data_IF_734750180834
#
_entry.id   IF_734750180834
#
_cell.length_a   1.000
_cell.length_b   1.000
_cell.length_c   1.000
_cell.angle_alpha   90.00
_cell.angle_beta   90.00
_cell.angle_gamma   90.00
#
_symmetry.space_group_name_H-M   'P 1'
#
loop_
_entity.id
_entity.type
_entity.pdbx_description
1 polymer ?
#
# COMPACT_ATOMS: atom_id res chain seq x y z
N UNK A 1 17.64 42.48 45.54
CA UNK A 1 18.37 42.91 43.89
C UNK A 1 18.33 41.15 42.80
N UNK A 2 19.32 40.04 43.72
CA UNK A 2 19.68 38.99 42.88
C UNK A 2 18.49 38.18 41.92
N UNK A 3 17.05 38.13 42.76
CA UNK A 3 15.95 37.54 42.03
C UNK A 3 15.24 38.34 41.18
N UNK A 4 14.94 39.29 41.16
CA UNK A 4 14.86 40.02 40.17
C UNK A 4 15.54 40.28 38.66
N UNK A 5 17.17 40.13 38.91
CA UNK A 5 17.62 40.25 37.60
C UNK A 5 17.40 38.87 36.97
N UNK A 6 17.71 37.73 38.02
CA UNK A 6 17.63 36.39 37.52
C UNK A 6 15.78 36.14 36.37
N UNK A 7 15.19 36.72 36.96
CA UNK A 7 13.71 36.55 36.63
C UNK A 7 13.46 37.67 35.11
N UNK A 8 14.36 38.64 35.44
CA UNK A 8 14.38 39.25 33.98
C UNK A 8 15.31 38.74 32.92
N UNK A 9 16.27 37.86 32.95
CA UNK A 9 17.36 37.12 32.03
C UNK A 9 16.57 36.08 31.30
N UNK A 10 15.53 35.35 32.45
CA UNK A 10 14.35 34.13 32.13
C UNK A 10 13.62 34.82 31.14
N UNK A 11 12.97 36.01 31.11
CA UNK A 11 12.20 36.27 30.44
C UNK A 11 12.36 36.56 29.56
N UNK A 12 13.32 37.31 29.13
CA UNK A 12 14.35 37.98 27.79
C UNK A 12 14.93 36.96 26.95
N UNK A 13 15.49 35.80 27.69
CA UNK A 13 15.73 34.32 27.01
C UNK A 13 14.35 33.56 25.86
N UNK A 14 13.32 33.85 26.63
CA UNK A 14 11.95 33.12 26.65
C UNK A 14 11.47 33.71 25.65
N UNK A 15 11.36 34.96 25.81
CA UNK A 15 11.28 36.35 24.41
C UNK A 15 12.19 36.31 23.07
N UNK A 16 13.38 35.75 23.69
CA UNK A 16 14.41 35.25 22.33
C UNK A 16 13.96 34.22 21.44
N UNK A 17 14.03 32.89 22.79
CA UNK A 17 13.49 31.83 21.81
C UNK A 17 11.73 31.94 20.92
N UNK A 18 10.91 32.73 21.60
CA UNK A 18 9.57 32.79 20.88
C UNK A 18 9.90 33.52 19.90
N UNK A 19 10.77 35.23 19.54
CA UNK A 19 10.72 35.36 18.26
C UNK A 19 11.62 34.70 17.11
N UNK A 20 12.84 33.71 17.67
CA UNK A 20 13.70 33.15 16.63
C UNK A 20 12.97 31.72 16.44
N UNK A 21 12.06 31.11 17.15
CA UNK A 21 10.89 30.21 16.58
C UNK A 21 10.22 31.05 15.61
N UNK A 22 9.17 32.56 16.04
CA UNK A 22 8.13 33.08 14.95
C UNK A 22 8.89 33.56 14.06
N UNK A 23 10.06 33.78 13.95
CA UNK A 23 11.11 34.30 12.29
C UNK A 23 11.09 32.63 11.97
N UNK A 24 11.47 31.77 12.76
CA UNK A 24 11.84 30.86 11.46
C UNK A 24 10.39 29.72 10.98
N UNK A 25 9.47 29.69 11.89
CA UNK A 25 8.10 29.75 11.68
C UNK A 25 7.28 30.51 10.72
N UNK A 26 8.18 31.72 10.14
CA UNK A 26 7.68 33.01 9.31
C UNK A 26 8.11 33.00 7.94
N UNK A 27 9.72 32.01 7.28
CA UNK A 27 10.44 31.95 6.10
C UNK A 27 9.28 31.85 5.56
N UNK A 28 9.04 32.63 4.20
CA UNK A 28 8.13 31.99 3.46
C UNK A 28 8.74 31.16 3.05
N UNK A 29 7.99 29.74 2.53
CA UNK A 29 8.78 28.80 1.91
C UNK A 29 8.57 29.23 0.54
N UNK A 30 9.54 29.04 0.18
CA UNK A 30 9.83 28.94 -1.55
C UNK A 30 8.48 28.98 -2.19
N UNK A 31 7.80 29.02 -2.76
CA UNK A 31 6.66 28.51 -3.85
C UNK A 31 7.09 27.08 -4.38
N UNK A 32 6.55 25.96 -4.34
CA UNK A 32 7.13 25.19 -5.83
C UNK A 32 6.59 25.94 -6.61
N UNK A 33 8.16 24.91 -8.24
CA UNK A 33 7.53 25.39 -9.52
C UNK A 33 7.95 24.25 -9.74
N UNK A 34 6.77 24.00 -10.66
CA UNK A 34 6.60 22.63 -11.02
C UNK A 34 7.75 22.38 -12.53
N UNK A 35 7.98 21.21 -12.48
CA UNK A 35 9.34 20.76 -13.75
C UNK A 35 8.67 19.10 -13.74
N UNK A 36 8.59 19.21 -15.01
CA UNK A 36 8.26 17.72 -16.07
C UNK A 36 9.17 16.72 -15.34
N UNK A 37 8.35 15.45 -15.22
CA UNK A 37 9.44 14.23 -14.90
C UNK A 37 10.45 13.91 -15.97
N UNK A 38 11.32 13.67 -15.64
CA UNK A 38 12.61 13.29 -16.08
C UNK A 38 12.60 12.00 -17.24
N UNK A 39 12.87 11.32 -18.22
CA UNK A 39 12.53 10.55 -19.04
C UNK A 39 13.91 9.88 -18.69
N UNK A 40 13.73 8.19 -17.84
CA UNK A 40 14.85 7.61 -17.77
C UNK A 40 15.18 6.47 -18.44
N UNK A 41 13.99 6.22 -19.74
CA UNK A 41 14.11 5.33 -20.75
C UNK A 41 13.82 3.79 -19.46
N UNK A 42 12.63 4.01 -18.62
CA UNK A 42 12.22 2.70 -17.74
C UNK A 42 11.06 2.39 -18.10
N UNK A 43 10.63 2.26 -19.49
CA UNK A 43 8.96 2.39 -20.18
C UNK A 43 8.24 3.35 -19.91
N UNK A 44 8.21 3.93 -19.22
CA UNK A 44 7.27 5.31 -18.57
C UNK A 44 7.51 6.25 -19.62
N UNK A 45 6.56 6.68 -20.32
CA UNK A 45 6.90 8.17 -21.32
C UNK A 45 6.62 9.34 -20.50
N UNK A 46 7.13 10.17 -20.32
CA UNK A 46 6.77 11.45 -19.64
C UNK A 46 6.33 12.78 -20.32
N UNK A 47 5.89 13.12 -19.48
CA UNK A 47 5.01 14.72 -20.30
C UNK A 47 4.85 16.19 -19.37
N UNK A 48 4.42 16.99 -19.43
CA UNK A 48 3.59 17.96 -18.96
C UNK A 48 2.41 17.93 -18.22
N UNK A 49 2.28 18.51 -17.49
CA UNK A 49 0.78 18.80 -16.74
C UNK A 49 0.08 19.38 -18.23
N UNK A 50 0.58 20.48 -19.14
CA UNK A 50 -0.22 20.96 -20.00
C UNK A 50 -0.34 20.24 -21.11
N UNK A 51 0.31 19.10 -21.72
CA UNK A 51 0.56 18.18 -22.47
C UNK A 51 -1.44 17.24 -22.26
N UNK A 52 -1.58 17.08 -20.91
CA UNK A 52 -2.90 16.21 -20.90
C UNK A 52 -3.73 17.06 -20.06
N UNK A 53 -3.82 18.38 -20.07
CA UNK A 53 -4.63 19.37 -19.08
C UNK A 53 -5.15 19.19 -17.85
N UNK A 54 -3.98 18.69 -17.29
CA UNK A 54 -3.87 18.70 -15.71
C UNK A 54 -3.98 20.81 -15.59
N UNK A 55 -4.85 20.81 -14.29
CA UNK A 55 -4.80 22.19 -13.98
C UNK A 55 -2.96 22.16 -12.91
N UNK A 56 -2.59 22.75 -13.26
CA UNK A 56 -0.70 23.00 -12.72
C UNK A 56 -0.97 24.23 -11.24
N UNK A 57 -2.29 24.92 -11.33
CA UNK A 57 -2.12 25.97 -9.66
C UNK A 57 -2.51 24.93 -8.88
N UNK A 58 -3.49 23.95 -9.24
CA UNK A 58 -3.78 22.86 -7.85
C UNK A 58 -3.15 21.78 -7.84
N UNK A 59 -1.97 21.61 -8.89
CA UNK A 59 -1.01 20.63 -8.55
C UNK A 59 0.53 21.41 -7.31
N UNK A 60 0.34 22.72 -7.98
CA UNK A 60 1.54 23.90 -7.17
C UNK A 60 0.98 23.96 -5.75
N UNK A 61 0.06 23.88 -5.77
CA UNK A 61 -1.23 24.21 -4.56
C UNK A 61 -0.82 23.48 -3.63
N UNK A 62 -1.01 21.62 -3.99
CA UNK A 62 -1.10 20.65 -3.12
C UNK A 62 0.46 19.72 -2.77
N UNK A 63 1.52 20.21 -4.02
CA UNK A 63 2.67 20.14 -3.35
C UNK A 63 3.08 21.19 -2.20
N UNK A 64 3.01 22.50 -2.45
CA UNK A 64 2.89 23.80 -1.52
C UNK A 64 2.61 23.45 -0.53
N UNK A 65 1.61 22.56 0.04
CA UNK A 65 0.66 22.38 1.17
C UNK A 65 1.67 21.18 1.99
N UNK A 66 2.07 20.00 0.64
CA UNK A 66 2.95 18.76 1.60
C UNK A 66 3.89 19.70 2.01
N UNK A 67 4.79 20.53 1.42
CA UNK A 67 6.22 21.49 2.00
C UNK A 67 6.27 22.26 3.22
N UNK A 68 4.42 22.50 3.50
CA UNK A 68 4.53 22.58 4.68
C UNK A 68 4.12 21.94 5.89
N UNK A 69 3.67 20.72 5.74
CA UNK A 69 3.34 19.18 6.55
C UNK A 69 2.10 19.44 6.78
N UNK A 70 1.45 19.90 6.13
CA UNK A 70 -0.46 20.06 5.77
C UNK A 70 -0.49 18.45 5.76
N UNK A 71 -0.16 17.12 4.84
CA UNK A 71 -0.31 16.22 4.54
C UNK A 71 0.37 15.31 5.29
N UNK A 72 0.57 15.53 6.45
CA UNK A 72 1.19 14.77 6.88
C UNK A 72 2.73 14.60 6.82
N UNK A 73 3.89 13.09 7.05
CA UNK A 73 4.73 12.94 6.24
C UNK A 73 4.62 12.23 4.74
N UNK A 74 4.10 13.21 3.78
CA UNK A 74 4.65 12.81 2.59
C UNK A 74 5.15 12.53 1.74
N UNK A 75 6.51 11.13 1.44
CA UNK A 75 7.72 10.90 0.88
C UNK A 75 8.08 11.16 -0.88
N UNK A 76 6.47 11.04 -1.47
CA UNK A 76 6.02 10.82 -2.74
C UNK A 76 4.76 11.20 -3.20
N UNK A 77 4.76 12.13 -4.46
CA UNK A 77 3.51 11.84 -5.26
C UNK A 77 4.18 11.73 -6.74
N UNK A 78 2.99 11.26 -7.31
CA UNK A 78 3.16 10.54 -8.94
C UNK A 78 1.99 10.56 -9.62
N UNK A 79 2.19 11.44 -10.52
CA UNK A 79 1.08 11.21 -11.39
C UNK A 79 0.94 11.04 -13.05
N UNK A 80 0.69 9.64 -13.38
CA UNK A 80 0.24 9.48 -14.50
C UNK A 80 -0.80 9.93 -15.57
N UNK A 81 -0.95 10.39 -16.79
CA UNK A 81 -1.93 10.66 -17.33
C UNK A 81 -2.12 10.78 -18.98
N UNK A 82 -2.59 9.80 -19.67
CA UNK A 82 -3.06 10.06 -20.78
C UNK A 82 -1.43 9.57 -21.18
N UNK A 83 -1.49 8.06 -21.15
CA UNK A 83 -0.20 7.50 -21.19
C UNK A 83 1.28 8.36 -21.05
N UNK A 84 1.57 9.23 -20.21
CA UNK A 84 2.67 10.37 -19.47
C UNK A 84 2.83 10.18 -17.99
N UNK A 85 3.77 9.93 -17.52
CA UNK A 85 4.35 10.55 -16.61
C UNK A 85 4.14 11.79 -16.49
N UNK A 86 3.87 12.78 -15.96
CA UNK A 86 3.34 14.12 -15.67
C UNK A 86 3.53 14.60 -14.39
N UNK A 87 3.48 14.34 -13.23
CA UNK A 87 4.04 14.59 -11.91
C UNK A 87 5.04 13.63 -11.21
N UNK A 88 6.28 13.92 -10.62
CA UNK A 88 6.97 12.91 -10.16
C UNK A 88 7.82 13.85 -8.99
N UNK A 89 7.30 13.78 -7.87
CA UNK A 89 7.86 14.65 -6.57
C UNK A 89 8.12 13.66 -5.36
N UNK A 90 9.23 14.19 -4.60
CA UNK A 90 10.05 13.72 -3.75
C UNK A 90 10.31 14.25 -2.95
N UNK A 91 10.00 14.16 -1.31
CA UNK A 91 10.05 15.37 -0.03
C UNK A 91 10.73 14.51 0.87
N UNK A 92 11.32 15.65 1.93
CA UNK A 92 12.42 14.67 3.12
C UNK A 92 11.42 14.09 3.85
N UNK A 93 11.76 12.41 4.83
CA UNK A 93 11.22 12.14 5.19
C UNK A 93 11.62 10.71 5.94
N UNK A 94 11.23 10.14 6.86
CA UNK A 94 12.22 8.79 7.56
C UNK A 94 12.09 7.52 7.10
N UNK A 95 12.55 7.02 7.00
CA UNK A 95 12.66 5.59 6.69
C UNK A 95 11.52 5.05 7.82
N UNK A 96 11.21 3.94 7.16
CA UNK A 96 10.65 2.55 8.53
C UNK A 96 11.50 2.50 9.19
N UNK A 97 11.32 2.27 10.59
CA UNK A 97 12.05 1.48 11.81
C UNK A 97 11.01 1.09 13.21
N UNK A 98 11.08 -0.22 13.07
CA UNK A 98 9.77 -0.86 13.84
C UNK A 98 9.79 -0.49 15.00
N UNK A 99 11.10 -0.47 15.85
CA UNK A 99 11.36 0.12 17.17
C UNK A 99 12.05 1.44 17.36
N UNK A 100 11.79 2.53 16.23
CA UNK A 100 11.84 3.61 16.75
C UNK A 100 10.65 4.21 16.94
N UNK A 101 10.87 5.66 17.66
CA UNK A 101 9.89 6.50 18.14
C UNK A 101 8.76 6.92 16.68
N UNK A 102 7.55 6.49 17.11
CA UNK A 102 6.41 6.65 15.47
C UNK A 102 6.61 5.99 14.32
N UNK A 103 7.68 5.15 14.82
CA UNK A 103 7.98 3.64 13.57
C UNK A 103 9.09 4.81 12.50
N UNK A 104 10.08 5.85 13.15
CA UNK A 104 10.36 6.63 12.10
C UNK A 104 12.25 6.36 12.52
N UNK A 105 12.93 5.88 11.41
CA UNK A 105 14.06 5.81 11.28
C UNK A 105 15.11 6.28 10.81
N UNK A 106 16.00 6.64 10.35
CA UNK A 106 16.59 7.86 9.14
C UNK A 106 16.08 9.10 8.98
N UNK A 107 16.49 10.37 9.16
CA UNK A 107 15.77 11.37 8.50
C UNK A 107 16.22 11.02 6.63
N UNK A 108 15.98 10.63 5.51
CA UNK A 108 16.11 11.03 4.36
C UNK A 108 15.35 11.83 3.65
N UNK A 109 16.37 12.36 2.38
CA UNK A 109 15.96 12.89 1.07
C UNK A 109 15.62 11.75 0.36
N UNK A 110 13.94 11.56 0.03
CA UNK A 110 13.97 10.60 -0.92
C UNK A 110 14.40 10.74 -2.42
N UNK A 111 14.12 9.57 -3.51
CA UNK A 111 14.37 9.59 -4.70
C UNK A 111 13.67 9.38 -5.29
N UNK A 112 14.03 9.07 -6.98
CA UNK A 112 13.30 7.70 -7.41
C UNK A 112 14.42 6.64 -7.45
N UNK A 113 15.52 6.76 -7.19
CA UNK A 113 16.31 5.26 -6.99
C UNK A 113 16.01 4.51 -5.69
N UNK A 114 15.31 4.89 -4.77
CA UNK A 114 15.23 4.49 -3.57
C UNK A 114 14.14 3.65 -3.20
N UNK A 115 13.87 2.24 -3.08
CA UNK A 115 12.88 1.43 -2.13
C UNK A 115 12.50 1.97 -1.14
N UNK A 116 11.00 1.97 -1.66
CA UNK A 116 9.91 2.10 -0.50
C UNK A 116 9.11 1.20 0.12
N UNK A 117 9.16 0.53 1.42
CA UNK A 117 8.48 0.07 1.93
C UNK A 117 6.99 0.24 1.44
N UNK A 118 6.37 -0.47 0.92
CA UNK A 118 4.40 -0.32 0.48
C UNK A 118 3.84 -1.06 1.22
N UNK A 119 4.34 -1.33 2.69
CA UNK A 119 3.06 -2.21 3.34
C UNK A 119 1.80 -2.42 2.41
N UNK A 120 0.86 -2.55 3.15
CA UNK A 120 -0.42 -3.21 3.03
C UNK A 120 -0.61 -3.34 1.55
N UNK A 121 -0.09 -2.61 0.35
CA UNK A 121 0.03 -2.34 -1.07
C UNK A 121 0.58 -3.73 -1.57
N UNK A 122 0.99 -4.08 -0.71
CA UNK A 122 1.61 -5.75 -0.75
C UNK A 122 0.82 -7.06 -1.32
N UNK A 123 -0.38 -6.70 -0.72
CA UNK A 123 -1.27 -7.16 -0.59
C UNK A 123 -1.82 -7.78 -2.15
N UNK A 124 -2.22 -6.49 -2.65
CA UNK A 124 -2.87 -6.21 -4.04
C UNK A 124 -1.28 -6.79 -4.87
N UNK A 125 -0.32 -6.87 -4.68
CA UNK A 125 1.02 -7.25 -5.30
C UNK A 125 1.02 -9.18 -5.36
N UNK A 126 0.48 -9.64 -3.79
CA UNK A 126 0.45 -10.88 -3.79
C UNK A 126 -1.04 -11.41 -4.64
N UNK A 127 -2.15 -10.27 -4.85
CA UNK A 127 -3.57 -11.08 -5.67
C UNK A 127 -2.81 -10.88 -6.93
N UNK A 128 -2.32 -10.19 -7.44
CA UNK A 128 -1.78 -9.83 -9.05
C UNK A 128 -1.01 -11.51 -9.19
N UNK A 129 -0.14 -11.94 -8.41
CA UNK A 129 0.40 -13.12 -8.58
C UNK A 129 -0.12 -14.10 -8.28
N UNK A 130 -1.71 -14.27 -7.79
CA UNK A 130 -2.98 -15.40 -8.03
C UNK A 130 -3.43 -15.46 -9.21
N UNK A 131 -3.74 -13.78 -9.78
CA UNK A 131 -3.91 -14.07 -11.26
C UNK A 131 -3.21 -14.21 -12.51
N UNK A 132 -2.14 -13.72 -12.29
CA UNK A 132 -0.88 -14.70 -13.25
C UNK A 132 -0.82 -16.08 -12.87
N UNK A 133 -0.65 -16.57 -11.85
CA UNK A 133 -0.72 -17.95 -11.38
C UNK A 133 -2.00 -18.94 -11.72
N UNK A 134 -3.19 -18.04 -12.05
CA UNK A 134 -4.49 -18.78 -12.71
C UNK A 134 -4.31 -19.03 -14.02
N UNK A 135 -3.80 -17.86 -14.94
CA UNK A 135 -3.92 -17.55 -16.19
C UNK A 135 -2.83 -18.38 -16.77
N UNK A 136 -1.51 -18.63 -16.11
CA UNK A 136 -0.84 -19.77 -16.71
C UNK A 136 -0.71 -20.82 -16.25
N UNK A 137 -2.42 -21.43 -15.72
CA UNK A 137 -2.66 -22.40 -15.60
C UNK A 137 -1.79 -23.48 -13.96
N UNK A 138 -1.46 -22.71 -12.87
CA UNK A 138 -1.21 -23.08 -12.24
C UNK A 138 -1.43 -23.12 -10.94
N UNK A 139 -2.88 -22.58 -11.04
CA UNK A 139 -3.52 -22.77 -10.26
C UNK A 139 -5.23 -23.00 -11.23
N UNK A 140 -6.06 -23.65 -10.77
CA UNK A 140 -7.15 -23.60 -11.92
C UNK A 140 -8.29 -23.16 -11.17
N UNK A 141 -8.68 -22.46 -10.39
CA UNK A 141 -9.81 -21.23 -10.23
C UNK A 141 -9.59 -20.78 -8.41
N UNK A 142 -10.12 -19.42 -8.11
CA UNK A 142 -10.64 -18.89 -7.25
C UNK A 142 -11.22 -19.84 -6.33
N UNK A 143 -12.20 -20.71 -6.94
CA UNK A 143 -13.42 -21.15 -6.18
C UNK A 143 -12.09 -22.64 -5.70
N UNK A 144 -11.26 -23.17 -5.88
CA UNK A 144 -10.77 -24.05 -5.12
C UNK A 144 -10.62 -23.86 -3.70
N UNK A 145 -10.71 -25.20 -2.93
CA UNK A 145 -10.28 -25.04 -1.47
C UNK A 145 -8.97 -24.61 -1.29
N UNK A 146 -8.41 -23.71 -0.23
CA UNK A 146 -7.08 -23.93 -0.01
C UNK A 146 -6.28 -24.57 0.12
N UNK A 147 -7.25 -25.95 1.15
CA UNK A 147 -6.45 -26.89 1.33
C UNK A 147 -6.24 -27.82 0.33
N UNK A 148 -6.35 -27.32 -1.46
CA UNK A 148 -5.63 -28.32 -2.44
C UNK A 148 -4.27 -28.22 -2.68
N UNK A 149 -3.92 -26.68 -1.59
CA UNK A 149 -3.13 -26.32 -2.19
C UNK A 149 -1.79 -26.31 -0.51
N UNK A 150 -2.34 -26.89 0.31
CA UNK A 150 -2.00 -26.81 1.79
C UNK A 150 -1.41 -28.57 2.18
N UNK A 151 -0.70 -29.23 1.33
CA UNK A 151 -0.67 -30.86 2.00
C UNK A 151 -0.20 -30.90 3.16
N UNK A 152 0.87 -29.92 3.98
CA UNK A 152 1.04 -30.04 5.07
C UNK A 152 0.23 -29.57 6.48
N UNK A 153 -0.54 -28.53 5.69
CA UNK A 153 -1.79 -28.51 7.05
C UNK A 153 -3.14 -29.35 7.12
N UNK A 154 -2.97 -30.19 6.04
CA UNK A 154 -4.63 -31.31 6.57
C UNK A 154 -4.58 -31.38 7.44
N UNK A 155 -4.33 -31.68 8.52
CA UNK A 155 -4.55 -31.93 10.26
C UNK A 155 -4.80 -30.83 10.77
N UNK A 156 -5.01 -29.46 9.98
CA UNK A 156 -5.93 -28.31 10.39
C UNK A 156 -7.06 -27.81 9.42
N UNK A 157 -7.45 -28.86 8.90
CA UNK A 157 -9.09 -28.71 7.69
C UNK A 157 -9.83 -29.15 8.36
N UNK A 158 -10.66 -28.97 9.64
CA UNK A 158 -11.21 -29.22 10.36
C UNK A 158 -12.16 -27.84 10.64
N UNK A 159 -13.82 -28.16 11.16
CA UNK A 159 -14.55 -27.55 11.73
C UNK A 159 -15.18 -26.40 10.30
N UNK A 160 -15.48 -26.82 9.27
CA UNK A 160 -16.09 -26.27 8.24
C UNK A 160 -14.83 -25.59 7.40
N UNK A 161 -13.30 -25.54 7.41
CA UNK A 161 -12.61 -24.93 6.86
C UNK A 161 -12.31 -25.33 5.37
N UNK A 162 -12.36 -26.46 5.38
CA UNK A 162 -12.72 -27.11 3.67
C UNK A 162 -13.68 -26.36 2.61
N UNK A 163 -14.37 -25.88 3.09
CA UNK A 163 -15.02 -24.47 2.68
C UNK A 163 -14.43 -23.32 2.36
N UNK A 164 -13.51 -22.91 3.00
CA UNK A 164 -12.54 -22.10 2.54
C UNK A 164 -11.69 -21.79 0.98
N UNK A 165 -12.23 -20.86 0.67
CA UNK A 165 -11.40 -20.68 -0.85
C UNK A 165 -10.63 -19.58 -1.24
N UNK A 166 -9.81 -20.14 -2.36
CA UNK A 166 -8.72 -18.43 -2.74
C UNK A 166 -9.62 -17.53 -2.95
N UNK A 167 -10.52 -17.34 -3.33
CA UNK A 167 -11.83 -16.15 -3.62
C UNK A 167 -11.71 -15.75 -1.98
N UNK A 168 -12.26 -16.18 -0.90
CA UNK A 168 -12.64 -15.98 0.23
C UNK A 168 -11.43 -15.13 0.90
N UNK A 169 -9.88 -15.94 0.76
CA UNK A 169 -9.15 -14.98 1.08
C UNK A 169 -9.14 -13.77 0.61
N UNK A 170 -9.02 -13.48 -1.19
CA UNK A 170 -8.65 -12.25 -1.73
C UNK A 170 -9.67 -11.48 -1.41
N UNK A 171 -10.38 -11.66 -0.52
CA UNK A 171 -11.87 -11.15 -0.15
C UNK A 171 -11.99 -10.71 0.89
N UNK A 172 -10.89 -11.10 1.86
CA UNK A 172 -11.05 -10.68 3.11
C UNK A 172 -12.48 -11.35 3.90
N UNK A 173 -12.68 -12.38 3.29
CA UNK A 173 -14.30 -13.16 3.82
C UNK A 173 -13.68 -14.95 4.30
N UNK A 174 -12.60 -14.80 4.45
CA UNK A 174 -11.88 -16.28 5.29
C UNK A 174 -13.00 -16.56 6.48
N UNK A 175 -13.79 -15.98 7.10
CA UNK A 175 -14.64 -16.38 8.36
C UNK A 175 -13.52 -17.06 9.54
N UNK A 176 -12.28 -16.95 9.61
CA UNK A 176 -11.12 -17.16 10.35
C UNK A 176 -11.40 -15.79 11.19
N UNK A 177 -11.17 -16.29 12.56
CA UNK A 177 -10.38 -14.96 13.58
C UNK A 177 -9.36 -14.57 13.15
N UNK A 178 -9.60 -12.87 13.63
CA UNK A 178 -8.43 -11.99 13.21
C UNK A 178 -8.57 -11.02 13.71
N UNK A 179 -7.74 -10.15 14.40
CA UNK A 179 -7.67 -9.28 14.57
C UNK A 179 -6.34 -8.42 14.56
N UNK A 180 -6.51 -7.27 13.43
CA UNK A 180 -5.47 -6.37 12.60
C UNK A 180 -5.88 -4.74 13.20
N UNK A 181 -6.93 -4.85 13.48
CA UNK A 181 -7.64 -3.42 13.25
C UNK A 181 -7.48 -2.61 14.59
N UNK A 182 -7.94 -3.32 15.60
CA UNK A 182 -8.53 -2.97 17.10
C UNK A 182 -7.40 -2.55 18.08
N UNK A 183 -6.44 -3.57 17.62
CA UNK A 183 -4.71 -3.33 18.44
C UNK A 183 -3.91 -2.56 17.66
N UNK A 184 -3.09 -1.96 18.23
CA UNK A 184 -1.87 -1.60 17.38
C UNK A 184 -0.82 -2.53 16.78
N UNK A 185 -0.61 -1.92 15.72
CA UNK A 185 0.72 -2.67 14.72
C UNK A 185 2.15 -2.63 15.67
N UNK A 186 2.14 -2.34 16.87
CA UNK A 186 3.14 -2.11 18.25
C UNK A 186 2.99 -3.37 19.07
N UNK A 187 2.03 -3.63 19.43
CA UNK A 187 1.46 -4.66 19.98
C UNK A 187 0.93 -5.94 19.74
N UNK A 188 1.56 -6.87 20.65
CA UNK A 188 1.36 -8.78 20.46
C UNK A 188 0.16 -8.92 20.33
N UNK A 189 -1.41 -8.34 21.10
CA UNK A 189 -2.48 -8.53 20.57
C UNK A 189 -2.64 -8.42 18.66
N UNK A 190 -2.29 -7.61 18.38
CA UNK A 190 -2.34 -7.60 16.93
C UNK A 190 -1.99 -8.55 15.93
N UNK A 191 -2.42 -9.46 15.73
CA UNK A 191 -2.81 -11.00 15.03
C UNK A 191 -1.16 -10.95 13.96
N UNK A 192 -0.55 -10.19 13.32
CA UNK A 192 -0.23 -9.97 12.23
C UNK A 192 1.26 -9.27 13.08
N UNK A 193 1.34 -8.63 14.16
CA UNK A 193 2.65 -9.00 15.00
C UNK A 193 2.97 -10.20 15.83
N UNK A 194 1.55 -10.40 16.19
CA UNK A 194 1.64 -11.84 17.18
C UNK A 194 2.41 -13.16 16.24
N UNK A 195 2.23 -13.35 15.00
CA UNK A 195 2.71 -14.16 14.55
C UNK A 195 4.12 -14.23 14.11
N UNK A 196 5.04 -12.78 14.08
CA UNK A 196 6.06 -12.75 14.06
C UNK A 196 6.83 -12.91 15.63
N UNK A 197 6.45 -13.00 16.29
CA UNK A 197 6.74 -13.26 17.87
C UNK A 197 6.89 -14.68 17.72
N UNK A 198 5.96 -15.60 17.57
CA UNK A 198 5.68 -16.63 17.25
C UNK A 198 6.56 -17.93 16.57
N UNK A 199 6.87 -17.20 15.97
CA UNK A 199 7.75 -17.73 14.77
C UNK A 199 9.31 -17.67 15.14
N UNK A 200 9.37 -16.44 15.67
CA UNK A 200 10.66 -15.60 15.96
C UNK A 200 11.12 -16.23 17.47
N UNK A 201 9.97 -16.24 18.34
CA UNK A 201 10.40 -17.17 20.16
C UNK A 201 9.72 -18.71 19.98
N UNK A 202 9.24 -18.90 19.49
CA UNK A 202 9.16 -20.84 19.37
C UNK A 202 8.94 -21.24 18.06
N UNK A 203 9.86 -20.64 17.35
CA UNK A 203 9.35 -21.37 15.46
C UNK A 203 8.38 -21.58 15.12
N UNK A 204 7.14 -21.33 15.53
CA UNK A 204 5.76 -21.83 15.19
C UNK A 204 5.66 -21.34 13.87
N UNK A 205 5.31 -22.21 12.39
CA UNK A 205 4.92 -22.12 11.63
C UNK A 205 3.85 -20.67 11.05
N UNK A 206 4.27 -19.96 10.58
CA UNK A 206 2.75 -18.91 10.38
C UNK A 206 1.57 -19.78 10.19
N UNK A 207 1.51 -20.69 9.00
CA UNK A 207 0.52 -20.99 8.76
C UNK A 207 0.00 -21.60 9.32
N UNK A 208 0.87 -22.36 10.40
CA UNK A 208 -0.34 -23.18 11.94
C UNK A 208 -0.69 -22.26 12.34
N UNK A 209 -0.14 -20.98 12.84
CA UNK A 209 -0.86 -19.89 13.55
C UNK A 209 -1.79 -19.37 13.11
N UNK A 210 -2.20 -18.99 11.70
CA UNK A 210 -3.21 -18.78 10.79
C UNK A 210 -4.63 -19.79 10.76
N UNK A 211 -4.12 -20.92 10.36
CA UNK A 211 -5.23 -21.64 9.97
C UNK A 211 -5.88 -22.69 11.94
N UNK A 212 -5.23 -22.41 12.72
CA UNK A 212 -5.47 -22.74 14.14
C UNK A 212 -6.20 -21.94 14.60
N UNK A 213 -6.66 -21.14 14.13
CA UNK A 213 -7.95 -19.89 14.06
C UNK A 213 -8.98 -20.76 13.93
N UNK A 214 -9.77 -20.15 15.17
CA UNK A 214 -11.32 -20.64 14.60
C UNK A 214 -12.29 -19.94 14.32
N UNK A 215 -12.93 -20.66 12.92
CA UNK A 215 -14.10 -20.19 12.24
C UNK A 215 -15.12 -19.26 13.32
N UNK A 216 -15.02 -18.21 12.90
CA UNK A 216 -16.25 -17.64 13.43
C UNK A 216 -17.36 -17.40 12.85
N UNK A 217 -17.36 -16.97 11.49
CA UNK A 217 -18.02 -16.94 10.45
C UNK A 217 -18.05 -17.81 9.26
N UNK A 218 -19.05 -17.76 8.34
CA UNK A 218 -19.14 -18.69 7.52
C UNK A 218 -18.52 -18.00 6.10
N UNK A 219 -17.71 -18.92 5.72
CA UNK A 219 -16.73 -18.61 4.41
C UNK A 219 -17.39 -17.44 3.54
N UNK A 220 -16.88 -16.88 3.13
CA UNK A 220 -17.84 -15.52 2.10
C UNK A 220 -18.53 -14.59 2.33
N UNK A 221 -18.96 -14.52 3.89
CA UNK A 221 -20.48 -13.42 4.52
C UNK A 221 -19.84 -12.53 5.08
N UNK A 222 -18.65 -12.54 6.09
CA UNK A 222 -18.13 -11.46 7.02
C UNK A 222 -16.88 -10.70 6.27
N UNK A 223 -16.88 -9.92 5.89
CA UNK A 223 -15.80 -9.44 5.77
C UNK A 223 -14.44 -8.88 7.39
N UNK A 224 -13.44 -9.87 7.34
CA UNK A 224 -12.37 -9.29 8.34
C UNK A 224 -10.82 -8.81 7.24
N UNK A 225 -10.27 -8.09 7.72
CA UNK A 225 -9.61 -7.26 7.23
C UNK A 225 -8.20 -8.50 7.98
N UNK A 226 -7.70 -9.37 7.15
CA UNK A 226 -6.62 -10.14 7.45
C UNK A 226 -5.02 -10.10 6.36
N UNK A 227 -3.78 -9.74 7.52
CA UNK A 227 -3.07 -10.07 6.55
C UNK A 227 -2.72 -11.74 6.33
N UNK A 228 -2.92 -12.80 7.29
CA UNK A 228 -3.08 -14.31 7.85
C UNK A 228 -3.64 -14.34 6.13
N UNK A 229 -4.73 -14.22 5.75
CA UNK A 229 -5.52 -14.48 4.36
C UNK A 229 -4.22 -14.53 3.57
N UNK A 230 -3.67 -13.28 3.25
CA UNK A 230 -2.59 -12.83 2.17
C UNK A 230 -1.52 -14.01 2.30
N UNK A 231 -0.78 -13.74 3.89
CA UNK A 231 0.44 -14.60 4.15
C UNK A 231 -0.08 -16.48 3.21
N UNK A 232 -1.17 -16.79 3.84
CA UNK A 232 -1.67 -18.54 3.41
C UNK A 232 -1.56 -17.99 1.54
N UNK A 233 -2.50 -16.63 0.87
CA UNK A 233 -2.30 -16.98 -0.47
C UNK A 233 -0.49 -16.86 -1.47
N UNK A 234 0.29 -16.30 -0.58
CA UNK A 234 1.91 -16.58 -0.76
C UNK A 234 2.29 -17.73 -0.47
N UNK A 235 2.01 -18.89 0.17
CA UNK A 235 2.30 -19.74 -0.10
C UNK A 235 1.51 -21.27 -0.84
N UNK A 236 0.32 -20.58 -1.14
CA UNK A 236 -0.08 -21.92 -2.23
C UNK A 236 0.32 -21.10 -3.69
N UNK A 237 1.05 -19.87 -3.77
CA UNK A 237 1.75 -19.82 -5.01
C UNK A 237 2.92 -20.73 -4.78
N UNK A 238 3.53 -20.70 -3.79
CA UNK A 238 4.71 -21.12 -3.43
C UNK A 238 4.32 -23.02 -4.04
N UNK A 239 3.22 -23.59 -3.53
CA UNK A 239 3.17 -24.79 -3.57
C UNK A 239 2.57 -26.04 -5.06
N UNK A 240 1.55 -24.48 -5.84
CA UNK A 240 1.35 -24.28 -6.89
C UNK A 240 2.11 -24.39 -8.11
N UNK A 241 3.29 -23.62 -7.50
CA UNK A 241 4.42 -23.71 -8.70
C UNK A 241 5.64 -23.82 -8.30
N UNK A 242 6.10 -24.04 -7.47
CA UNK A 242 7.12 -24.74 -6.36
C UNK A 242 8.21 -23.05 -6.54
N UNK A 243 7.98 -21.78 -6.44
CA UNK A 243 8.43 -20.53 -6.51
C UNK A 243 8.04 -20.22 -5.36
N UNK A 244 8.87 -19.64 -4.53
CA UNK A 244 8.33 -18.65 -3.27
C UNK A 244 8.04 -17.32 -4.07
N UNK A 245 6.89 -16.62 -3.20
CA UNK A 245 6.30 -15.18 -4.20
C UNK A 245 7.28 -14.39 -4.54
N UNK A 246 8.42 -14.00 -3.89
CA UNK A 246 9.60 -13.27 -4.47
C UNK A 246 10.37 -14.01 -5.73
N UNK A 247 10.38 -14.75 -5.74
CA UNK A 247 10.66 -15.45 -7.12
C UNK A 247 9.70 -15.44 -8.25
N UNK A 248 8.35 -15.93 -7.73
CA UNK A 248 7.33 -15.56 -8.99
C UNK A 248 7.33 -14.28 -9.38
N UNK A 249 6.74 -13.54 -8.22
CA UNK A 249 6.72 -12.19 -8.54
C UNK A 249 8.11 -11.64 -9.50
N UNK A 250 9.33 -11.45 -8.85
CA UNK A 250 9.75 -11.26 -9.87
C UNK A 250 10.33 -11.91 -11.37
N UNK A 251 9.91 -13.20 -11.96
CA UNK A 251 9.59 -13.54 -12.88
C UNK A 251 8.31 -13.29 -13.80
N UNK A 252 7.62 -13.04 -12.93
CA UNK A 252 6.16 -13.01 -14.14
C UNK A 252 5.61 -11.79 -13.95
N UNK A 253 5.73 -10.94 -12.92
CA UNK A 253 5.49 -9.44 -12.63
C UNK A 253 6.59 -8.85 -12.96
N UNK A 254 7.70 -8.52 -12.09
CA UNK A 254 8.15 -7.61 -12.09
C UNK A 254 9.25 -7.16 -13.26
N UNK A 255 9.56 -8.54 -13.70
CA UNK A 255 11.03 -8.26 -14.99
C UNK A 255 9.72 -8.09 -16.47
N UNK A 256 8.62 -8.62 -16.67
CA UNK A 256 7.50 -7.56 -17.73
C UNK A 256 7.31 -6.32 -17.43
N UNK A 257 7.35 -6.02 -16.29
CA UNK A 257 7.36 -4.59 -16.39
C UNK A 257 8.16 -3.53 -16.23
N UNK A 258 9.36 -4.23 -16.52
CA UNK A 258 10.81 -3.54 -16.35
C UNK A 258 11.28 -3.39 -14.91
N UNK A 259 10.78 -3.76 -13.74
CA UNK A 259 10.99 -3.72 -12.65
C UNK A 259 12.43 -3.94 -11.98
N UNK A 260 13.83 -3.34 -12.17
CA UNK A 260 14.99 -3.94 -11.44
C UNK A 260 15.12 -4.33 -10.58
N UNK A 261 14.23 -3.71 -9.61
CA UNK A 261 14.40 -3.41 -8.17
C UNK A 261 13.44 -4.08 -7.26
N UNK A 262 13.35 -5.03 -6.14
CA UNK A 262 12.28 -5.21 -5.09
C UNK A 262 12.73 -6.14 -4.33
N UNK A 263 12.18 -5.95 -3.13
CA UNK A 263 12.95 -6.18 -1.98
C UNK A 263 11.70 -6.74 -0.41
N UNK A 264 12.21 -8.33 -0.92
CA UNK A 264 10.86 -9.05 0.54
C UNK A 264 11.18 -8.84 1.45
N UNK A 265 11.27 -7.95 2.64
CA UNK A 265 12.48 -7.75 3.65
C UNK A 265 11.86 -8.70 4.76
N UNK A 266 10.66 -9.66 4.97
CA UNK A 266 10.63 -10.46 5.84
C UNK A 266 10.41 -11.87 5.49
N UNK A 267 11.36 -12.99 5.89
CA UNK A 267 11.08 -14.06 5.47
C UNK A 267 10.96 -15.16 7.33
N UNK A 268 9.99 -15.69 7.30
CA UNK A 268 9.93 -16.68 8.78
C UNK A 268 10.94 -17.74 8.63
N UNK A 269 10.87 -18.07 9.73
CA UNK A 269 12.10 -19.01 10.13
C UNK A 269 11.95 -20.59 9.08
N UNK A 270 11.20 -20.52 8.99
CA UNK A 270 10.74 -21.99 8.15
C UNK A 270 10.54 -21.44 6.13
N UNK A 271 11.16 -20.62 6.24
CA UNK A 271 11.26 -19.97 4.76
C UNK A 271 10.02 -19.47 4.08
N UNK A 272 9.03 -19.15 4.31
CA UNK A 272 7.22 -18.71 4.08
C UNK A 272 7.96 -16.82 4.22
N UNK A 273 6.99 -16.52 3.08
CA UNK A 273 7.95 -15.21 3.01
C UNK A 273 6.77 -14.62 3.59
N UNK A 274 6.56 -13.20 4.39
CA UNK A 274 5.59 -12.60 4.88
C UNK A 274 5.10 -11.70 3.55
N UNK A 275 3.89 -12.33 2.49
CA UNK A 275 3.27 -11.31 1.41
C UNK A 275 2.20 -10.46 1.72
N UNK A 276 2.34 -10.23 2.91
CA UNK A 276 0.78 -9.13 3.24
C UNK A 276 1.64 -7.51 3.95
N UNK A 277 2.64 -7.29 3.47
CA UNK A 277 3.26 -6.48 4.24
C UNK A 277 4.66 -5.76 4.18
N UNK A 278 5.30 -7.00 3.61
CA UNK A 278 7.07 -6.99 3.61
C UNK A 278 7.77 -6.22 2.16
N UNK A 279 7.11 -5.85 1.47
CA UNK A 279 7.29 -5.86 -0.03
C UNK A 279 8.16 -4.25 -0.35
N UNK A 280 9.45 -3.92 -0.85
CA UNK A 280 9.65 -2.80 -0.75
C UNK A 280 10.12 -2.71 -2.51
N UNK A 281 9.21 -1.36 -3.16
CA UNK A 281 9.64 -1.55 -4.58
C UNK A 281 9.59 0.35 -4.75
N UNK A 282 10.11 0.77 -5.74
CA UNK A 282 10.19 1.95 -6.23
C UNK A 282 9.09 2.77 -6.69
N UNK A 283 8.79 4.10 -6.07
CA UNK A 283 7.48 4.41 -6.78
C UNK A 283 7.07 4.57 -8.28
N UNK A 284 7.87 4.75 -8.96
CA UNK A 284 7.86 4.12 -10.39
C UNK A 284 7.07 3.27 -10.83
N UNK A 285 7.86 1.69 -9.97
CA UNK A 285 7.28 0.89 -10.19
C UNK A 285 5.97 0.85 -9.83
N UNK A 286 5.39 1.56 -9.16
CA UNK A 286 4.21 1.44 -8.60
C UNK A 286 2.88 1.89 -9.41
N UNK A 287 3.78 3.09 -10.28
CA UNK A 287 3.04 3.63 -11.31
C UNK A 287 2.92 2.66 -12.18
N UNK A 288 4.05 1.81 -12.53
CA UNK A 288 3.54 0.89 -13.70
C UNK A 288 2.69 -0.20 -13.33
N UNK A 289 2.50 -0.86 -12.31
CA UNK A 289 1.74 -1.91 -11.81
C UNK A 289 0.29 -1.04 -11.64
N UNK A 290 -0.08 -0.09 -11.34
CA UNK A 290 -1.49 1.05 -11.73
C UNK A 290 -1.74 1.30 -13.29
N UNK A 291 -0.58 1.60 -13.91
CA UNK A 291 -1.03 1.50 -15.28
C UNK A 291 -1.21 0.41 -16.02
N UNK A 292 -0.06 -0.74 -15.50
CA UNK A 292 -1.25 -2.15 -16.13
C UNK A 292 -2.70 -2.61 -15.54
N UNK A 293 -2.69 -2.16 -14.48
CA UNK A 293 -3.99 -2.22 -14.29
C UNK A 293 -5.50 -1.39 -14.99
N UNK A 294 -4.50 -0.18 -14.92
CA UNK A 294 -5.55 0.61 -15.49
C UNK A 294 -6.12 0.62 -17.30
N UNK A 295 -4.82 -0.38 -17.92
CA UNK A 295 -5.10 -0.62 -19.29
C UNK A 295 -4.91 -2.27 -19.35
N UNK A 296 -6.49 -3.09 -18.55
CA UNK A 296 -6.74 -4.13 -18.39
C UNK A 296 -5.88 -5.83 -18.31
N UNK A 297 -4.39 -4.71 -17.84
CA UNK A 297 -3.62 -5.81 -17.29
C UNK A 297 -2.47 -6.03 -17.97
N UNK A 298 -2.49 -5.19 -18.80
CA UNK A 298 -1.89 -4.98 -20.23
C UNK A 298 -0.55 -4.25 -20.01
N UNK A 299 0.56 -4.46 -20.00
CA UNK A 299 1.58 -3.35 -20.14
C UNK A 299 2.39 -3.81 -21.51
N UNK A 300 2.44 -2.29 -22.13
CA UNK A 300 3.99 -2.17 -23.56
C UNK A 300 3.53 -3.48 -24.63
N UNK A 301 1.65 -3.76 -24.68
CA UNK A 301 1.20 -4.63 -25.47
C UNK A 301 1.10 -6.27 -25.41
N UNK A 302 1.97 -6.50 -23.78
CA UNK A 302 1.82 -8.01 -23.41
C UNK A 302 0.73 -8.06 -22.01
N UNK A 303 -0.66 -9.03 -22.05
CA UNK A 303 -0.81 -9.29 -21.13
C UNK A 303 0.09 -9.93 -19.55
N UNK A 304 -0.25 -8.72 -19.03
CA UNK A 304 0.50 -9.66 -17.72
C UNK A 304 -0.14 -10.15 -16.59
N UNK A 305 -1.71 -9.48 -16.59
CA UNK A 305 -2.87 -10.66 -16.14
C UNK A 305 -3.78 -10.49 -16.54
N UNK A 306 -4.93 -11.73 -16.54
CA UNK A 306 -6.40 -11.16 -17.08
C UNK A 306 -7.06 -9.98 -17.37
N UNK A 307 -7.79 -9.11 -18.10
CA UNK A 307 -8.82 -8.02 -17.67
C UNK A 307 -9.96 -8.75 -16.46
N UNK A 308 -9.99 -9.72 -16.85
CA UNK A 308 -11.61 -10.25 -15.99
C UNK A 308 -10.60 -10.32 -14.68
N UNK A 309 -9.35 -10.45 -14.29
CA UNK A 309 -8.65 -10.07 -13.07
C UNK A 309 -8.83 -8.44 -12.58
N UNK A 310 -8.74 -8.17 -13.28
CA UNK A 310 -8.57 -6.28 -13.41
C UNK A 310 -9.90 -6.55 -13.27
N UNK A 311 -11.09 -6.70 -13.86
CA UNK A 311 -12.93 -6.48 -13.45
C UNK A 311 -13.37 -6.51 -11.83
N UNK A 312 -12.71 -8.25 -11.63
CA UNK A 312 -12.84 -8.23 -10.43
C UNK A 312 -12.05 -7.77 -9.02
N UNK A 313 -10.74 -7.18 -9.66
CA UNK A 313 -10.21 -5.96 -8.56
C UNK A 313 -10.82 -4.80 -8.34
N UNK A 314 -11.18 -4.34 -9.34
CA UNK A 314 -12.00 -3.02 -9.09
C UNK A 314 -13.24 -3.10 -8.66
N UNK A 315 -13.73 -4.23 -9.06
CA UNK A 315 -15.42 -4.14 -8.01
C UNK A 315 -15.44 -4.74 -6.90
N UNK A 316 -16.37 -4.14 -5.70
CA UNK A 316 -16.81 -4.87 -4.85
C UNK A 316 -17.07 -5.87 -4.66
N UNK A 317 -16.25 -6.93 -4.07
CA UNK A 317 -17.09 -8.28 -3.57
C UNK A 317 -18.35 -8.25 -2.71
N UNK A 318 -19.60 -8.86 -3.27
CA UNK A 318 -20.64 -8.65 -2.64
C UNK A 318 -20.81 -7.52 -1.28
N UNK A 319 -21.43 -7.99 -0.21
CA UNK A 319 -21.43 -6.91 0.79
C UNK A 319 -20.15 -6.17 1.64
N UNK A 320 -19.33 -6.07 0.77
CA UNK A 320 -17.64 -5.24 1.03
C UNK A 320 -17.49 -3.69 1.01
N UNK A 321 -18.61 -3.09 1.05
CA UNK A 321 -18.43 -1.95 1.14
C UNK A 321 -19.42 -1.12 2.75
N UNK A 322 -19.09 0.05 2.43
CA UNK A 322 -18.88 1.06 3.50
C UNK A 322 -18.34 0.56 4.45
N UNK A 323 -16.48 0.26 4.24
CA UNK A 323 -15.61 -0.06 5.02
C UNK A 323 -15.13 1.74 5.21
N UNK A 324 -14.78 1.76 6.77
CA UNK A 324 -13.90 3.05 7.19
C UNK A 324 -12.38 2.05 7.58
N UNK A 325 -11.30 2.21 6.81
CA UNK A 325 -10.18 1.64 7.39
C UNK A 325 -9.74 3.06 8.56
N UNK A 326 -9.26 1.80 9.51
CA UNK A 326 -8.82 2.95 10.65
C UNK A 326 -7.13 3.34 10.27
N UNK A 327 -6.71 4.74 11.09
CA UNK A 327 -5.70 4.95 10.72
C UNK A 327 -5.35 5.91 9.63
N UNK A 328 -6.69 5.98 9.10
CA UNK A 328 -6.58 6.68 7.61
C UNK A 328 -7.29 7.32 7.11
N UNK A 329 -7.81 8.20 6.18
CA UNK A 329 -8.67 9.55 6.31
C UNK A 329 -9.59 8.95 5.10
N UNK A 330 -9.41 7.31 4.64
CA UNK A 330 -10.34 6.53 4.10
C UNK A 330 -11.45 6.05 4.62
N UNK A 331 -13.02 6.64 4.46
CA UNK A 331 -14.40 6.26 4.54
C UNK A 331 -14.79 5.59 3.25
N UNK A 332 -16.15 4.73 3.80
CA UNK A 332 -17.21 4.36 2.89
C UNK A 332 -16.44 3.90 1.61
N UNK A 333 -15.73 2.88 1.79
CA UNK A 333 -14.94 2.35 0.74
C UNK A 333 -15.59 0.78 0.50
N UNK A 334 -14.99 0.04 -0.57
CA UNK A 334 -15.57 -0.88 -1.05
C UNK A 334 -13.84 -2.15 -1.02
N UNK A 335 -14.31 -3.03 -0.71
CA UNK A 335 -12.75 -4.18 -1.18
C UNK A 335 -13.04 -5.52 -2.22
N UNK A 336 -12.40 -5.65 -2.73
CA UNK A 336 -12.11 -6.90 -3.73
C UNK A 336 -10.87 -7.56 -4.23
N UNK A 337 -10.50 -8.39 -4.07
CA UNK A 337 -9.50 -9.19 -4.98
C UNK A 337 -7.86 -7.97 -4.14
N UNK A 338 -8.40 -8.11 -2.87
CA UNK A 338 -7.05 -7.49 -2.27
C UNK A 338 -6.76 -5.92 -2.85
N UNK A 339 -7.89 -5.04 -3.27
CA UNK A 339 -7.80 -3.73 -3.94
C UNK A 339 -9.04 -2.96 -2.86
N UNK A 340 -9.20 -2.08 -2.83
CA UNK A 340 -10.12 -1.05 -2.34
C UNK A 340 -11.06 -0.66 -3.45
N UNK A 341 -12.36 -0.29 -3.46
CA UNK A 341 -12.93 0.03 -4.32
C UNK A 341 -13.78 1.90 -3.70
N UNK A 342 -13.83 2.81 -4.48
CA UNK A 342 -14.92 3.94 -4.39
C UNK A 342 -15.42 4.41 -5.49
N UNK A 343 -16.29 4.97 -5.46
CA UNK A 343 -17.14 5.29 -6.45
C UNK A 343 -17.25 6.67 -6.10
N UNK A 344 -16.82 7.71 -7.06
CA UNK A 344 -17.13 9.02 -7.31
C UNK A 344 -18.15 9.36 -8.32
N UNK A 345 -18.86 10.39 -8.70
CA UNK A 345 -19.28 11.24 -9.91
C UNK A 345 -18.66 11.44 -11.14
N UNK A 346 -17.26 11.27 -10.96
CA UNK A 346 -16.53 11.65 -11.96
C UNK A 346 -15.74 10.46 -12.78
N UNK A 347 -15.72 9.65 -11.61
CA UNK A 347 -15.04 8.40 -12.01
C UNK A 347 -14.97 7.55 -11.07
N UNK A 348 -14.86 6.17 -10.84
CA UNK A 348 -14.94 5.17 -10.08
C UNK A 348 -13.61 5.28 -9.66
N UNK A 349 -13.05 4.67 -8.65
CA UNK A 349 -11.56 4.12 -8.02
C UNK A 349 -11.81 3.57 -7.16
N UNK A 350 -10.60 2.49 -8.05
CA UNK A 350 -9.71 1.40 -7.07
C UNK A 350 -8.40 1.47 -7.02
N UNK A 351 -7.95 0.99 -5.79
CA UNK A 351 -6.91 1.91 -5.06
C UNK A 351 -5.90 0.61 -4.35
N UNK A 352 -4.69 0.24 -4.51
CA UNK A 352 -3.83 -0.64 -3.43
C UNK A 352 -3.95 1.07 -2.30
N UNK A 353 -3.62 0.29 -1.07
CA UNK A 353 -3.72 0.96 0.38
C UNK A 353 -2.52 0.18 1.26
N UNK A 354 -1.53 0.98 1.83
CA UNK A 354 -0.87 0.65 2.56
C UNK A 354 -0.79 1.38 3.90
N UNK A 355 -0.34 1.24 5.11
CA UNK A 355 -0.05 1.96 6.54
C UNK A 355 1.23 2.78 6.08
N UNK A 356 0.58 4.42 6.47
CA UNK A 356 2.00 4.99 6.39
C UNK A 356 1.41 6.10 5.15
N UNK A 357 0.70 5.75 4.53
CA UNK A 357 0.42 6.22 3.12
C UNK A 357 0.39 5.62 1.98
N UNK A 358 0.99 5.01 1.69
CA UNK A 358 1.45 3.81 0.41
C UNK A 358 0.07 3.76 -0.29
N UNK A 359 0.33 4.42 -1.66
CA UNK A 359 -1.40 3.93 -2.64
C UNK A 359 -0.91 4.15 -4.06
N UNK A 360 -1.44 2.93 -4.83
CA UNK A 360 -1.72 3.28 -6.34
C UNK A 360 -3.20 3.50 -5.80
N UNK A 361 -3.62 4.85 -6.83
CA UNK A 361 -5.06 4.72 -7.16
C UNK A 361 -5.15 4.76 -8.76
N UNK A 362 -5.99 4.28 -9.10
CA UNK A 362 -6.24 3.78 -10.66
C UNK A 362 -7.80 4.34 -10.65
N UNK A 363 -7.77 5.57 -11.70
CA UNK A 363 -8.96 6.25 -12.32
C UNK A 363 -9.20 5.69 -13.65
N UNK A 364 -10.37 4.59 -13.95
CA UNK A 364 -10.55 4.32 -15.49
C UNK A 364 -10.71 5.23 -16.32
N UNK A 365 -11.24 5.98 -15.87
CA UNK A 365 -12.72 6.99 -16.61
C UNK A 365 -12.01 8.15 -16.97
N UNK A 366 -10.34 8.57 -15.69
CA UNK A 366 -9.63 9.99 -16.48
C UNK A 366 -8.40 9.19 -16.93
N UNK A 367 -8.81 7.48 -17.21
CA UNK A 367 -7.39 7.54 -17.64
C UNK A 367 -5.85 8.07 -16.96
N UNK A 368 -5.87 7.76 -15.75
CA UNK A 368 -5.25 8.01 -14.68
C UNK A 368 -4.61 7.17 -13.91
N UNK A 369 -3.31 7.08 -13.22
CA UNK A 369 -2.64 6.81 -11.92
C UNK A 369 -1.77 7.89 -11.04
N UNK A 370 -2.51 7.58 -10.07
CA UNK A 370 -1.82 8.72 -9.03
C UNK A 370 -0.97 7.86 -7.58
N UNK A 371 -0.04 7.64 -7.83
CA UNK A 371 1.11 6.88 -6.43
C UNK A 371 1.32 8.27 -5.18
N UNK A 372 0.94 7.70 -3.90
CA UNK A 372 1.67 8.27 -2.97
C UNK A 372 2.54 7.07 -2.09
N UNK A 373 3.55 7.56 -1.68
CA UNK A 373 4.01 6.99 -0.45
C UNK A 373 4.21 7.66 0.68
N UNK A 374 4.78 7.80 1.83
CA UNK A 374 4.83 8.19 3.37
C UNK A 374 4.99 7.40 4.36
N UNK A 375 5.22 8.16 5.49
CA UNK A 375 6.16 7.76 6.63
C UNK A 375 4.84 8.06 7.80
N UNK A 376 3.19 8.40 7.71
CA UNK A 376 2.53 9.11 8.79
C UNK A 376 1.86 7.29 9.48
N UNK A 377 3.01 6.85 10.39
CA UNK A 377 2.39 5.74 11.38
C UNK A 377 1.68 5.45 12.43
N UNK A 378 1.70 6.33 13.17
CA UNK A 378 1.30 6.55 14.01
C UNK A 378 -0.17 7.82 14.34
N UNK A 379 -0.39 8.17 13.40
CA UNK A 379 -1.53 9.04 12.90
C UNK A 379 -2.15 8.57 11.80
N UNK A 380 -3.69 9.27 11.82
CA UNK A 380 -4.59 9.46 10.48
C UNK A 380 -3.64 10.11 9.69
N UNK A 381 -3.54 9.03 8.55
CA UNK A 381 -2.74 9.70 6.94
C UNK A 381 -3.93 10.36 6.58
N UNK A 382 -3.43 11.05 5.69
CA UNK A 382 -4.34 12.76 4.91
C UNK A 382 -4.47 12.34 3.16
N UNK A 383 -4.57 11.22 2.76
CA UNK A 383 -3.98 10.90 1.13
C UNK A 383 -5.22 11.00 0.17
N UNK A 384 -6.25 10.54 1.35
CA UNK A 384 -7.39 11.06 0.66
C UNK A 384 -7.78 12.41 0.58
N UNK A 385 -7.76 13.04 1.16
CA UNK A 385 -7.84 14.63 1.46
C UNK A 385 -6.89 15.37 0.43
N UNK A 386 -5.76 14.95 0.25
CA UNK A 386 -4.89 15.76 -0.43
C UNK A 386 -5.20 15.47 -2.23
N UNK A 387 -5.89 13.70 -2.55
CA UNK A 387 -6.28 13.23 -3.78
C UNK A 387 -7.85 14.22 -3.64
N UNK A 388 -8.66 14.12 -2.99
CA UNK A 388 -10.23 14.53 -2.94
C UNK A 388 -10.23 16.03 -3.29
N UNK A 389 -9.03 16.84 -2.77
CA UNK A 389 -8.85 18.82 -2.98
C UNK A 389 -8.27 19.23 -4.18
N UNK A 390 -7.18 18.25 -4.56
CA UNK A 390 -6.78 19.07 -4.88
C UNK A 390 -5.60 18.57 -6.28
N UNK A 391 -5.82 16.75 -6.28
CA UNK A 391 -5.43 15.94 -7.51
C UNK A 391 -6.38 15.52 -8.37
N UNK A 392 -7.76 15.11 -7.80
CA UNK A 392 -8.77 14.54 -8.46
C UNK A 392 -9.37 15.69 -9.25
N UNK A 393 -9.83 16.84 -8.73
CA UNK A 393 -10.34 18.21 -9.30
C UNK A 393 -9.17 18.86 -10.40
N UNK A 394 -7.88 18.91 -10.17
CA UNK A 394 -6.55 19.07 -11.11
C UNK A 394 -6.97 17.83 -12.57
N UNK A 395 -7.44 17.05 -12.30
CA UNK A 395 -7.40 15.21 -13.68
C UNK A 395 -8.69 15.79 -14.20
N UNK A 396 -9.66 16.51 -13.87
CA UNK A 396 -11.32 16.83 -14.28
C UNK A 396 -10.74 17.95 -15.40
#
# INVERSE_FOLDING_TARGET
MKKRFLLISIAAVLIGVGVYLAITLSQPSIPYIYQPPENVNDGLNVGTLEEVGIDLELIQEAVNRINRGKYREVHSILVFKDDKLVLEEYFEGHRYQWDGPNHHGELVTWNRSMLHDIKSDTKSITSICIGIAIDHGFIESVHQSIFDYLPEHQHLNTDGKDEITIEHLLTMTSGLEWDEWSAPLSSRDNDIIEIWFQDAEEGKDPLTFILEKPLVDEPGTSFTYSGGNTIVLGEIIRNATNMYIDEFSTKYLFEPLGIDASNWTVRYTNGVIEAAGSLEIRPRAMVKIGVTFLNDGIWNGEQIVSGEWVEKSATPYADNKGIDIPGTDKRNVGYSYSWWTKEYPESDMFSAGGWGGQNIFVFPDLNAVVVTTGGTYTRSTRTMSLLERYIMPALI
#
